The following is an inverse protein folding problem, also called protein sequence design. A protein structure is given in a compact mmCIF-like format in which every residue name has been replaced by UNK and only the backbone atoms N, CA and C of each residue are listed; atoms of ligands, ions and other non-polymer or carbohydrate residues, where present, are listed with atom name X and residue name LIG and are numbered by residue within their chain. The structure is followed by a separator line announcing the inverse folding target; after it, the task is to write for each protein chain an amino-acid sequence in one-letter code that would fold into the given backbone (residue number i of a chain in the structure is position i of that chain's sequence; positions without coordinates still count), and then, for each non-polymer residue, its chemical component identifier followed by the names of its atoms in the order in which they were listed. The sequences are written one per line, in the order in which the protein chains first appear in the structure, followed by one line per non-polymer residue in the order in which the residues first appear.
data_IF_512025947512
#
_entry.id   IF_512025947512
#
_cell.length_a   1.000
_cell.length_b   1.000
_cell.length_c   1.000
_cell.angle_alpha   90.00
_cell.angle_beta   90.00
_cell.angle_gamma   90.00
#
_symmetry.space_group_name_H-M   'P 1'
#
loop_
_entity.id
_entity.type
_entity.pdbx_description
1 polymer ?
#
# COMPACT_ATOMS: atom_id res chain seq x y z
N UNK A 1 -11.28 3.16 -13.53
CA UNK A 1 -10.86 2.69 -14.29
C UNK A 1 -9.19 2.12 -14.20
N UNK A 2 -8.68 2.88 -14.16
CA UNK A 2 -6.99 3.35 -14.05
C UNK A 2 -6.22 2.14 -12.79
N UNK A 3 -7.13 2.96 -11.99
CA UNK A 3 -6.76 2.25 -10.22
C UNK A 3 -6.85 0.67 -10.25
N UNK A 4 -8.10 0.00 -10.49
CA UNK A 4 -8.30 -0.77 -10.79
C UNK A 4 -7.30 -1.89 -11.25
N UNK A 5 -6.68 -1.50 -12.73
CA UNK A 5 -6.18 -2.08 -13.64
C UNK A 5 -4.44 -2.28 -12.96
N UNK A 6 -4.00 -0.93 -12.26
CA UNK A 6 -2.85 -0.83 -11.21
C UNK A 6 -2.78 -2.00 -10.38
N UNK A 7 -4.19 -1.77 -9.70
CA UNK A 7 -4.02 -3.15 -9.00
C UNK A 7 -3.86 -4.39 -9.43
N UNK A 8 -4.14 -4.50 -10.45
CA UNK A 8 -4.38 -5.91 -10.85
C UNK A 8 -3.11 -6.33 -11.07
N UNK A 9 -2.36 -5.31 -11.87
CA UNK A 9 -0.81 -5.69 -12.34
C UNK A 9 -0.10 -5.95 -11.05
N UNK A 10 -0.51 -4.90 -9.87
CA UNK A 10 0.42 -4.96 -8.68
C UNK A 10 0.24 -6.03 -7.68
N UNK A 11 -1.62 -6.71 -8.20
CA UNK A 11 -1.30 -8.07 -7.79
C UNK A 11 -0.73 -9.13 -8.21
N UNK A 12 -0.29 -9.39 -9.57
CA UNK A 12 0.24 -10.22 -10.59
C UNK A 12 1.69 -10.87 -10.21
N UNK A 13 2.34 -9.13 -9.65
CA UNK A 13 3.60 -8.78 -9.13
C UNK A 13 4.00 -8.15 -10.19
N UNK A 14 3.22 -7.78 -11.25
CA UNK A 14 3.86 -6.89 -12.81
C UNK A 14 4.32 -5.34 -12.02
N UNK A 15 4.76 -4.71 -11.55
CA UNK A 15 5.14 -3.59 -10.60
C UNK A 15 5.24 -2.59 -11.66
N UNK A 16 6.14 -2.77 -12.78
CA UNK A 16 6.38 -1.69 -13.92
C UNK A 16 5.31 -1.66 -14.55
N UNK A 17 4.47 -2.20 -14.65
CA UNK A 17 2.91 -2.34 -15.62
C UNK A 17 1.83 -1.43 -14.30
N UNK A 18 1.84 -1.77 -13.40
CA UNK A 18 0.90 -1.42 -12.27
C UNK A 18 1.37 0.10 -11.62
N UNK A 19 2.82 0.69 -12.25
CA UNK A 19 3.19 1.82 -12.09
C UNK A 19 3.16 3.01 -13.39
N UNK A 20 2.86 1.86 -14.56
CA UNK A 20 2.19 2.96 -15.70
C UNK A 20 0.93 3.44 -15.65
N UNK A 21 -0.28 2.40 -15.15
CA UNK A 21 -1.05 2.81 -14.96
C UNK A 21 -1.66 4.05 -14.13
N UNK A 22 -0.94 3.76 -12.52
CA UNK A 22 -1.00 4.69 -11.78
C UNK A 22 -0.62 6.15 -12.14
N UNK A 23 0.32 6.11 -12.82
CA UNK A 23 0.93 7.47 -12.99
C UNK A 23 -0.28 8.00 -14.59
N UNK A 24 -1.13 7.45 -14.48
CA UNK A 24 -2.26 7.47 -15.38
C UNK A 24 -3.00 8.67 -14.39
N UNK A 25 -3.11 8.50 -13.70
CA UNK A 25 -4.27 8.79 -12.48
C UNK A 25 -3.01 10.45 -11.97
N UNK A 26 -1.89 9.91 -11.64
CA UNK A 26 -1.75 10.88 -10.78
C UNK A 26 -1.22 12.05 -11.29
N UNK A 27 -1.05 12.05 -12.75
CA UNK A 27 -0.92 13.16 -13.99
C UNK A 27 -1.78 13.39 -14.56
N UNK A 28 -3.12 13.34 -14.39
CA UNK A 28 -4.05 13.50 -14.91
C UNK A 28 -5.00 15.01 -14.05
N UNK A 29 -5.48 16.05 -14.97
CA UNK A 29 -5.76 17.18 -14.47
C UNK A 29 -7.43 17.11 -14.33
N UNK A 30 -8.09 15.86 -14.68
CA UNK A 30 -9.23 15.62 -14.48
C UNK A 30 -9.72 15.29 -13.05
N UNK A 31 -8.60 14.67 -12.15
CA UNK A 31 -9.14 13.99 -10.76
C UNK A 31 -9.41 14.66 -9.27
N UNK A 32 -9.96 16.22 -9.75
CA UNK A 32 -10.16 16.69 -8.80
C UNK A 32 -11.49 16.53 -8.03
N UNK A 33 -12.63 15.57 -9.13
CA UNK A 33 -13.75 15.14 -8.55
C UNK A 33 -13.77 14.14 -7.45
N UNK A 34 -12.96 13.25 -7.47
CA UNK A 34 -12.33 12.21 -6.76
C UNK A 34 -11.07 11.73 -6.01
N UNK A 35 -11.25 12.58 -4.93
CA UNK A 35 -9.95 12.82 -3.87
C UNK A 35 -9.18 11.23 -3.18
N UNK A 36 -10.22 10.72 -2.79
CA UNK A 36 -10.14 9.34 -2.41
C UNK A 36 -9.48 8.20 -3.30
N UNK A 37 -9.77 8.45 -4.40
CA UNK A 37 -8.53 7.22 -5.66
C UNK A 37 -7.51 7.67 -6.18
N UNK A 38 -7.17 9.34 -5.16
CA UNK A 38 -5.92 10.40 -5.47
C UNK A 38 -5.33 9.51 -3.94
N UNK A 39 -5.64 9.65 -3.20
CA UNK A 39 -4.81 8.97 -2.03
C UNK A 39 -4.66 7.51 -2.23
N UNK A 40 -5.40 6.67 -2.32
CA UNK A 40 -5.12 5.36 -2.53
C UNK A 40 -3.81 5.37 -3.68
N UNK A 41 -3.97 5.54 -4.72
CA UNK A 41 -3.56 5.57 -5.82
C UNK A 41 -1.91 6.59 -5.47
N UNK A 42 -1.77 7.58 -4.54
CA UNK A 42 -0.40 7.27 -3.83
C UNK A 42 0.33 6.70 -3.13
N UNK A 43 -1.17 6.25 -2.15
CA UNK A 43 -0.41 4.80 -1.24
C UNK A 43 -0.06 3.80 -1.79
N UNK A 44 -0.53 3.19 -3.20
CA UNK A 44 -0.15 2.27 -3.54
C UNK A 44 1.06 2.74 -4.52
N UNK A 45 1.32 3.65 -4.90
CA UNK A 45 2.40 4.30 -5.18
C UNK A 45 3.50 4.11 -4.89
N UNK A 46 3.95 4.13 -3.66
CA UNK A 46 4.85 3.95 -2.91
C UNK A 46 5.31 2.82 -2.44
N UNK A 47 3.86 1.90 -1.87
CA UNK A 47 4.16 0.43 -2.26
C UNK A 47 4.68 -0.70 -3.20
N UNK A 48 4.56 0.39 -4.72
CA UNK A 48 5.48 0.10 -6.03
C UNK A 48 6.71 0.36 -6.15
N UNK A 49 6.89 1.40 -5.47
CA UNK A 49 8.34 1.69 -5.45
C UNK A 49 9.09 1.39 -4.49
N UNK A 50 8.45 1.15 -3.28
CA UNK A 50 9.08 -0.17 -2.32
C UNK A 50 9.57 -1.37 -3.13
N UNK A 51 8.85 -1.88 -3.51
CA UNK A 51 8.77 -3.43 -4.46
C UNK A 51 9.35 -3.27 -5.27
N UNK A 52 10.01 -2.19 -6.44
CA UNK A 52 10.73 -1.82 -7.65
C UNK A 52 12.51 -1.62 -6.78
N UNK A 53 12.28 -1.21 -5.37
CA UNK A 53 13.48 -1.43 -4.83
C UNK A 53 14.37 0.32 -5.15
N UNK A 54 13.33 1.24 -5.63
CA UNK A 54 13.33 2.47 -5.89
C UNK A 54 13.69 3.67 -4.91
N UNK A 55 14.65 2.89 -4.28
CA UNK A 55 14.71 3.79 -2.62
C UNK A 55 14.51 5.20 -2.86
N UNK A 56 15.45 6.06 -3.98
CA UNK A 56 15.78 7.17 -4.04
C UNK A 56 14.30 8.36 -4.04
N UNK A 57 13.52 7.29 -5.26
CA UNK A 57 12.00 8.28 -5.86
C UNK A 57 11.11 7.70 -4.30
N UNK A 58 11.03 6.80 -3.47
CA UNK A 58 10.39 6.33 -2.65
C UNK A 58 10.73 7.26 -1.60
N UNK A 59 11.89 7.87 -1.15
CA UNK A 59 12.00 8.82 0.07
C UNK A 59 11.73 10.30 -0.30
N UNK A 60 11.20 10.88 -1.50
CA UNK A 60 11.00 11.78 -2.02
C UNK A 60 9.56 11.86 -2.38
N UNK A 61 9.05 10.36 -3.03
CA UNK A 61 7.69 10.29 -2.88
C UNK A 61 6.42 10.00 -1.60
N UNK A 62 7.41 9.80 -0.68
CA UNK A 62 7.09 9.79 1.09
C UNK A 62 6.87 10.94 1.57
N UNK A 63 7.50 11.89 1.40
CA UNK A 63 7.35 13.30 1.77
C UNK A 63 6.24 14.44 1.11
N UNK A 64 5.53 14.23 -0.44
CA UNK A 64 4.76 14.73 -1.11
C UNK A 64 3.57 14.05 -0.72
N UNK A 65 3.52 12.46 -0.38
CA UNK A 65 2.24 12.19 -0.17
C UNK A 65 1.56 12.27 0.78
N UNK A 66 2.71 12.39 1.96
CA UNK A 66 2.33 13.39 3.65
C UNK A 66 1.74 14.62 2.78
N UNK A 67 2.27 15.26 2.37
CA UNK A 67 2.25 16.89 2.19
C UNK A 67 0.46 16.96 1.67
N UNK A 68 0.06 15.85 0.77
CA UNK A 68 -0.90 15.74 0.06
C UNK A 68 -1.95 15.52 0.81
N UNK A 69 -1.48 14.21 1.92
CA UNK A 69 -2.80 13.53 2.38
C UNK A 69 -3.31 14.64 3.33
N UNK A 70 -2.09 15.01 3.91
CA UNK A 70 -2.27 16.40 5.58
C UNK A 70 -3.29 17.53 4.91
N UNK A 71 -3.16 18.37 3.54
CA UNK A 71 -4.19 19.47 3.08
C UNK A 71 -5.64 18.47 2.58
N UNK A 72 -5.86 17.17 3.36
CA UNK A 72 -7.13 16.94 2.93
C UNK A 72 -7.41 16.44 4.40
N UNK A 73 -8.55 17.15 4.64
CA UNK A 73 -9.19 17.46 6.06
C UNK A 73 -9.82 15.68 6.71
N UNK A 74 -9.25 14.70 6.18
CA UNK A 74 -10.01 13.30 6.03
C UNK A 74 -9.15 12.47 5.87
N UNK A 75 -7.49 12.45 6.69
CA UNK A 75 -6.50 11.29 6.61
C UNK A 75 -6.99 10.12 7.12
N UNK A 76 -6.89 8.97 6.25
CA UNK A 76 -7.14 7.59 7.23
C UNK A 76 -6.04 7.85 7.82
N UNK A 77 -6.25 6.61 9.75
CA UNK A 77 -5.07 7.04 10.64
C UNK A 77 -4.16 5.87 9.92
N UNK A 78 -4.90 4.96 8.78
CA UNK A 78 -3.80 4.23 8.29
C UNK A 78 -2.67 4.25 7.83
N UNK A 79 -3.02 5.78 6.93
CA UNK A 79 -2.21 6.07 5.64
C UNK A 79 -1.33 7.11 6.47
N UNK A 80 -1.12 7.16 7.81
CA UNK A 80 -0.34 8.19 8.75
C UNK A 80 0.57 6.71 8.94
N UNK A 81 0.24 5.81 9.70
CA UNK A 81 0.97 4.75 9.90
C UNK A 81 1.57 3.96 9.05
N UNK A 82 0.94 3.95 7.99
CA UNK A 82 1.84 3.63 6.52
C UNK A 82 2.88 4.44 6.44
N UNK A 83 2.75 5.96 5.83
CA UNK A 83 4.08 6.49 5.59
C UNK A 83 5.09 7.16 7.20
N UNK A 84 4.60 6.80 8.23
CA UNK A 84 5.62 6.86 9.48
C UNK A 84 6.61 5.60 9.51
N UNK A 85 6.00 4.35 8.91
CA UNK A 85 6.75 3.24 8.62
C UNK A 85 7.34 3.28 7.72
N UNK A 86 7.18 3.82 6.24
CA UNK A 86 8.31 3.78 5.11
C UNK A 86 8.97 5.06 5.35
N UNK A 87 9.23 6.20 6.05
CA UNK A 87 9.56 6.88 6.40
C UNK A 87 11.04 6.58 6.96
N UNK A 88 10.85 5.36 7.78
CA UNK A 88 11.60 5.26 9.20
C UNK A 88 12.31 3.37 8.61
N UNK A 89 11.68 3.30 7.01
CA UNK A 89 12.65 2.11 6.52
C UNK A 89 13.99 2.72 6.39
N UNK A 90 15.25 1.97 7.08
CA UNK A 90 16.26 2.46 6.86
C UNK A 90 17.27 2.09 5.56
N UNK A 91 18.16 3.05 5.27
CA UNK A 91 18.75 2.61 3.47
C UNK A 91 19.02 0.90 3.84
N UNK A 92 19.62 0.58 4.99
CA UNK A 92 20.40 -0.58 5.39
C UNK A 92 19.74 -1.67 6.49
N UNK A 93 18.69 -2.16 6.00
CA UNK A 93 18.11 -3.18 7.43
C UNK A 93 18.39 -4.60 7.21
N UNK A 94 18.95 -5.29 8.30
CA UNK A 94 19.04 -6.77 8.00
C UNK A 94 17.98 -7.46 8.11
N UNK A 95 17.56 -8.62 7.26
CA UNK A 95 16.63 -8.96 7.10
C UNK A 95 15.52 -9.32 8.13
N UNK A 96 16.15 -9.84 8.99
CA UNK A 96 15.28 -10.05 10.35
C UNK A 96 14.75 -8.95 11.05
N UNK A 97 15.32 -7.67 11.22
CA UNK A 97 15.13 -6.48 11.34
C UNK A 97 13.79 -5.83 10.70
N UNK A 98 13.70 -6.09 9.43
CA UNK A 98 13.19 -5.59 8.38
C UNK A 98 11.61 -6.17 8.53
N UNK A 99 12.05 -8.19 8.62
CA UNK A 99 10.19 -8.88 8.68
C UNK A 99 9.71 -8.50 10.18
N UNK A 100 10.60 -8.19 11.23
CA UNK A 100 10.51 -7.24 12.54
C UNK A 100 9.16 -6.42 12.33
N UNK A 101 9.88 -5.63 11.54
CA UNK A 101 9.07 -3.96 11.73
C UNK A 101 8.02 -4.35 10.70
N UNK A 102 7.84 -5.34 9.39
CA UNK A 102 6.52 -5.43 8.86
C UNK A 102 6.12 -6.13 9.98
N UNK A 103 5.85 -7.06 10.74
CA UNK A 103 4.88 -7.99 11.89
C UNK A 103 4.43 -6.90 12.84
N UNK A 104 5.23 -5.85 13.15
CA UNK A 104 4.51 -4.97 13.98
C UNK A 104 3.55 -3.77 13.08
N UNK A 105 4.18 -3.54 11.98
CA UNK A 105 3.21 -2.41 11.13
C UNK A 105 1.60 -3.39 10.86
N UNK A 106 1.88 -4.71 10.67
CA UNK A 106 0.65 -5.47 10.60
C UNK A 106 -0.03 -5.62 11.74
N UNK A 107 0.69 -5.45 12.97
CA UNK A 107 -0.31 -6.03 13.89
C UNK A 107 -1.37 -4.40 13.99
N UNK A 108 -0.58 -3.27 13.79
CA UNK A 108 -0.87 -2.14 14.08
C UNK A 108 -2.47 -2.37 12.67
N UNK A 109 -2.11 -2.17 12.02
CA UNK A 109 -3.18 -2.08 10.65
C UNK A 109 -4.98 -3.48 10.98
N UNK A 110 -4.28 -4.72 11.71
CA UNK A 110 -5.12 -5.42 12.37
C UNK A 110 -5.97 -4.63 12.94
N UNK A 111 -5.07 -3.93 14.33
CA UNK A 111 -6.21 -3.34 15.30
C UNK A 111 -6.99 -2.19 14.62
N UNK A 112 -6.17 -1.65 13.82
CA UNK A 112 -7.27 -0.61 13.08
C UNK A 112 -8.13 -0.93 12.08
N UNK A 113 -7.98 -2.50 11.98
CA UNK A 113 -9.35 -2.80 11.11
C UNK A 113 -10.39 -3.07 11.15
N UNK A 114 -10.37 -3.41 12.95
CA UNK A 114 -11.73 -3.00 13.77
C UNK A 114 -12.63 -1.82 13.75
N UNK A 115 -11.58 -0.59 13.30
CA UNK A 115 -12.60 0.61 13.27
C UNK A 115 -13.12 0.67 11.76
N UNK A 116 -14.69 0.37 11.95
CA UNK A 116 -15.15 0.42 10.46
C UNK A 116 -15.01 0.84 9.31
N UNK A 117 -14.71 2.60 9.85
CA UNK A 117 -14.19 3.31 8.87
C UNK A 117 -12.64 3.15 8.42
N UNK A 118 -12.12 2.76 8.82
CA UNK A 118 -10.84 2.57 8.64
C UNK A 118 -10.79 0.88 7.57
N UNK A 119 -11.91 -0.24 8.49
CA UNK A 119 -12.07 -1.18 7.60
C UNK A 119 -12.35 -1.10 6.11
N UNK A 120 -13.27 -0.17 5.44
CA UNK A 120 -13.74 0.07 4.38
C UNK A 120 -12.34 0.66 3.79
N UNK A 121 -11.61 1.41 4.11
CA UNK A 121 -10.27 2.03 3.13
C UNK A 121 -9.24 1.07 3.10
N UNK A 122 -9.24 0.10 3.94
CA UNK A 122 -8.32 -0.82 3.85
C UNK A 122 -8.42 -1.76 3.06
N UNK A 123 -10.08 -1.96 2.67
CA UNK A 123 -10.54 -3.10 1.65
C UNK A 123 -10.13 -2.57 0.22
N UNK A 124 -9.80 -1.13 0.15
CA UNK A 124 -9.47 -0.63 -1.52
C UNK A 124 -8.39 -1.18 -1.78
N UNK A 125 -7.29 -1.65 -0.60
CA UNK A 125 -5.83 -2.11 -0.35
C UNK A 125 -5.65 -2.86 0.20
N UNK A 126 -5.64 -4.05 0.06
CA UNK A 126 -5.02 -5.32 1.06
C UNK A 126 -3.64 -5.45 1.83
N UNK A 127 -3.37 -4.05 2.34
CA UNK A 127 -2.18 -4.08 2.84
C UNK A 127 -1.98 -5.09 3.90
N UNK A 128 -3.14 -5.88 4.42
CA UNK A 128 -2.39 -6.56 5.39
C UNK A 128 -1.63 -8.16 5.00
N UNK A 129 -2.96 -8.38 3.72
CA UNK A 129 -1.67 -9.46 2.78
C UNK A 129 -1.01 -9.13 2.36
N UNK A 130 -0.31 -8.17 1.62
CA UNK A 130 1.07 -7.42 1.50
C UNK A 130 1.86 -7.41 2.27
N UNK A 131 1.59 -7.45 3.84
CA UNK A 131 3.15 -7.44 5.15
C UNK A 131 2.67 -9.21 5.02
N UNK A 132 1.73 -9.63 5.01
CA UNK A 132 1.79 -11.29 5.24
C UNK A 132 3.04 -11.61 3.91
N UNK A 133 2.34 -11.45 2.74
CA UNK A 133 3.79 -11.60 1.72
C UNK A 133 4.92 -11.03 2.13
N UNK A 134 5.24 -10.30 2.67
CA UNK A 134 6.47 -10.02 3.10
C UNK A 134 7.26 -10.86 4.19
N UNK A 135 6.35 -11.03 5.31
CA UNK A 135 6.84 -11.73 6.32
C UNK A 135 7.13 -13.57 6.40
N UNK A 136 6.28 -14.24 5.48
CA UNK A 136 6.87 -14.80 5.00
C UNK A 136 7.54 -15.50 4.18
N UNK A 137 7.91 -14.46 3.34
CA UNK A 137 8.50 -13.99 1.87
C UNK A 137 8.17 -15.09 0.56
N UNK A 138 6.39 -14.88 0.74
CA UNK A 138 5.61 -15.15 -0.07
C UNK A 138 5.29 -14.22 -1.13
N UNK A 139 4.73 -14.49 -2.41
CA UNK A 139 4.02 -13.32 -3.07
C UNK A 139 2.62 -12.97 -2.60
N UNK A 140 2.11 -11.68 -2.57
CA UNK A 140 1.16 -11.76 -2.69
C UNK A 140 0.14 -12.02 -3.41
N UNK A 141 -0.10 -12.69 -4.64
CA UNK A 141 -1.02 -13.38 -5.31
C UNK A 141 -1.31 -14.76 -4.22
N UNK A 142 -0.11 -15.38 -4.00
CA UNK A 142 -0.27 -16.67 -3.21
C UNK A 142 -0.92 -16.28 -1.78
N UNK A 143 -0.67 -15.53 -1.27
CA UNK A 143 -1.40 -15.23 0.37
C UNK A 143 -3.17 -14.80 -0.29
N UNK A 144 -3.42 -13.86 -0.74
CA UNK A 144 -4.60 -13.86 -1.63
C UNK A 144 -5.33 -15.22 -2.13
N UNK A 145 -4.73 -15.85 -2.55
CA UNK A 145 -5.45 -17.25 -3.11
C UNK A 145 -5.21 -18.40 -1.84
N UNK A 146 -4.45 -18.08 -0.83
CA UNK A 146 -4.41 -19.15 0.18
C UNK A 146 -5.72 -18.61 1.08
N UNK A 147 -6.34 -16.81 0.81
CA UNK A 147 -7.21 -16.49 1.87
C UNK A 147 -8.66 -16.63 1.50
N UNK A 148 -8.56 -16.72 -0.14
CA UNK A 148 -9.92 -17.18 -0.50
C UNK A 148 -10.31 -18.63 -0.51
N UNK A 149 -9.02 -19.78 -0.85
CA UNK A 149 -9.61 -21.08 -0.26
C UNK A 149 -9.74 -21.31 0.95
N UNK A 150 -9.14 -20.45 1.94
CA UNK A 150 -9.71 -20.92 4.21
C UNK A 150 -11.04 -20.21 4.00
N UNK A 151 -11.56 -19.07 3.03
CA UNK A 151 -12.97 -18.85 3.44
C UNK A 151 -14.33 -20.03 2.93
N UNK A 152 -13.92 -21.00 2.00
CA UNK A 152 -14.42 -21.78 1.69
C UNK A 152 -14.28 -22.99 2.48
N UNK A 153 -13.60 -22.94 3.06
CA UNK A 153 -14.18 -24.31 4.08
C UNK A 153 -15.29 -24.51 4.44
N UNK A 154 -16.07 -25.22 4.59
CA UNK A 154 -17.23 -25.55 5.23
C UNK A 154 -17.14 -25.67 6.66
#
# INVERSE_FOLDING_TARGET
FYYNIAYLFFGSGEYTKALFWLNKILNSSEIDARQDILSFSRILNLIIHYELGNNDVLEYTVKSTYRFLYTRNRLYEFETILLNFIRKLPKSFKPVELIQSFSELRKELITLSENSFEKKALEYLDLISWLESKINKTSYAQVIKSKSISSDKP
#
